data_IF_129432865976
#
_entry.id   IF_129432865976
#
_cell.length_a   1.000
_cell.length_b   1.000
_cell.length_c   1.000
_cell.angle_alpha   90.00
_cell.angle_beta   90.00
_cell.angle_gamma   90.00
#
_symmetry.space_group_name_H-M   'P 1'
#
loop_
_entity.id
_entity.type
_entity.pdbx_description
1 polymer ?
#
# COMPACT_ATOMS: atom_id res chain seq x y z
N UNK A 1 -20.66 5.92 9.29
CA UNK A 1 -20.97 5.06 8.08
C UNK A 1 -19.16 4.32 7.90
N UNK A 2 -19.36 3.40 6.99
CA UNK A 2 -18.03 2.31 7.12
C UNK A 2 -17.50 2.94 5.42
N UNK A 3 -15.99 3.34 5.59
CA UNK A 3 -15.44 3.61 4.13
C UNK A 3 -13.89 2.67 4.43
N UNK A 4 -13.89 2.51 3.47
CA UNK A 4 -12.88 1.14 2.93
C UNK A 4 -11.84 1.84 1.72
N UNK A 5 -10.55 1.41 2.77
CA UNK A 5 -9.30 1.90 1.70
C UNK A 5 -8.32 0.99 1.67
N UNK A 6 -7.77 1.73 0.61
CA UNK A 6 -6.00 1.07 -0.31
C UNK A 6 -4.86 1.83 0.12
N UNK A 7 -3.93 1.36 0.62
CA UNK A 7 -2.96 2.35 0.77
C UNK A 7 -1.90 1.38 0.18
N UNK A 8 -1.05 2.06 -0.02
CA UNK A 8 0.24 1.48 -0.97
C UNK A 8 1.57 1.72 0.01
N UNK A 9 2.41 1.13 0.59
CA UNK A 9 3.32 1.25 1.40
C UNK A 9 4.58 0.91 0.43
N UNK A 10 5.54 1.71 0.08
CA UNK A 10 6.73 1.33 -0.58
C UNK A 10 8.23 2.20 0.04
N UNK A 11 9.65 1.79 -0.08
CA UNK A 11 10.40 2.43 0.03
C UNK A 11 10.73 3.64 -0.71
N UNK A 12 11.07 4.46 -0.07
CA UNK A 12 12.00 5.60 -0.24
C UNK A 12 12.11 5.56 -1.46
N UNK A 13 12.62 6.78 -2.91
CA UNK A 13 13.06 6.69 -4.02
C UNK A 13 14.74 6.26 -3.07
N UNK A 14 15.70 5.47 -4.01
CA UNK A 14 17.47 5.89 -3.78
C UNK A 14 17.47 4.59 -3.06
N UNK A 15 16.88 4.30 -1.89
CA UNK A 15 17.07 3.12 -1.45
C UNK A 15 17.11 1.81 -1.83
N UNK A 16 17.77 0.95 -1.18
CA UNK A 16 18.33 -0.44 -1.81
C UNK A 16 16.82 -1.38 -1.64
N UNK A 17 16.35 -2.02 -2.52
CA UNK A 17 14.93 -3.07 -2.13
C UNK A 17 15.17 -4.11 -2.85
N UNK A 18 15.98 -5.26 -1.25
CA UNK A 18 16.39 -6.54 -1.56
C UNK A 18 15.46 -7.82 -2.55
N UNK A 19 14.35 -7.20 -1.62
CA UNK A 19 13.03 -8.13 -2.79
C UNK A 19 13.27 -7.50 -4.00
N UNK A 20 13.04 -6.42 -4.35
CA UNK A 20 12.95 -6.24 -6.13
C UNK A 20 14.47 -6.29 -6.84
N UNK A 21 15.34 -6.21 -5.86
CA UNK A 21 16.26 -6.60 -6.67
C UNK A 21 16.60 -8.07 -6.78
N UNK A 22 16.33 -8.76 -5.91
CA UNK A 22 16.56 -10.56 -6.35
C UNK A 22 14.94 -10.89 -7.63
N UNK A 23 13.98 -9.94 -7.32
CA UNK A 23 13.06 -10.92 -8.40
C UNK A 23 13.98 -9.92 -9.90
N UNK A 24 13.95 -8.84 -10.31
CA UNK A 24 14.79 -8.10 -10.84
C UNK A 24 16.39 -8.97 -11.58
N UNK A 25 16.68 -9.87 -10.40
CA UNK A 25 17.82 -10.16 -10.91
C UNK A 25 17.67 -12.13 -11.49
N UNK A 26 16.79 -12.83 -11.18
CA UNK A 26 15.67 -13.66 -11.69
C UNK A 26 15.04 -13.64 -13.04
N UNK A 27 14.99 -12.43 -13.34
CA UNK A 27 13.66 -12.44 -14.57
C UNK A 27 14.40 -12.94 -15.94
N UNK A 28 15.66 -12.39 -16.06
CA UNK A 28 17.11 -12.98 -17.45
C UNK A 28 16.60 -14.09 -17.66
N UNK A 29 16.61 -15.13 -16.63
CA UNK A 29 16.74 -16.83 -16.91
C UNK A 29 15.57 -16.96 -17.20
N UNK A 30 14.53 -16.42 -16.92
CA UNK A 30 13.45 -16.91 -17.50
C UNK A 30 13.06 -16.16 -18.60
N UNK A 31 13.29 -15.15 -19.28
CA UNK A 31 13.29 -14.93 -20.24
C UNK A 31 12.90 -13.50 -20.76
N UNK A 32 12.60 -12.84 -19.89
CA UNK A 32 12.57 -11.16 -19.73
C UNK A 32 13.76 -10.37 -19.40
N UNK A 33 14.83 -10.21 -20.11
CA UNK A 33 16.30 -9.35 -19.94
C UNK A 33 15.64 -7.84 -20.39
N UNK A 34 14.75 -7.52 -20.54
CA UNK A 34 14.15 -6.22 -20.57
C UNK A 34 12.88 -5.83 -19.62
N UNK A 35 12.81 -6.18 -18.65
CA UNK A 35 12.58 -5.60 -16.92
C UNK A 35 13.47 -4.73 -16.19
N UNK A 36 13.31 -3.76 -15.58
CA UNK A 36 14.28 -3.22 -14.79
C UNK A 36 13.53 -2.23 -14.07
N UNK A 37 14.26 -1.62 -12.70
CA UNK A 37 13.75 -0.93 -11.65
C UNK A 37 12.62 -1.61 -11.24
N UNK A 38 12.56 -2.98 -10.66
CA UNK A 38 11.67 -3.89 -10.12
C UNK A 38 12.11 -3.36 -8.57
N UNK A 39 10.81 -2.70 -8.08
CA UNK A 39 10.58 -1.77 -6.57
C UNK A 39 9.23 -3.42 -5.94
N UNK A 40 9.32 -3.49 -4.90
CA UNK A 40 8.50 -4.35 -4.24
C UNK A 40 8.12 -3.10 -2.47
N UNK A 41 6.51 -3.61 -2.64
CA UNK A 41 5.83 -2.37 -1.47
C UNK A 41 4.57 -3.42 -0.75
N UNK A 42 4.17 -2.87 0.23
CA UNK A 42 2.97 -3.43 0.86
C UNK A 42 1.52 -2.54 0.28
N UNK A 43 0.35 -3.74 0.41
CA UNK A 43 -0.95 -3.21 0.08
C UNK A 43 -1.45 -3.70 0.91
N UNK A 44 -2.33 -2.39 1.25
CA UNK A 44 -3.17 -2.34 2.93
C UNK A 44 -4.43 -2.17 2.58
N UNK A 45 -5.18 -3.15 3.02
CA UNK A 45 -6.91 -2.80 2.75
C UNK A 45 -7.54 -2.33 4.29
N UNK A 46 -8.32 -1.74 4.28
CA UNK A 46 -9.21 -1.40 5.86
C UNK A 46 -10.02 -0.31 5.63
N UNK A 47 -11.00 -0.93 6.76
CA UNK A 47 -12.34 -0.07 6.86
C UNK A 47 -12.42 0.88 7.66
N UNK A 48 -12.90 1.97 7.95
CA UNK A 48 -12.76 2.56 8.93
C UNK A 48 -14.64 3.30 9.06
N UNK A 49 -14.75 3.43 10.72
CA UNK A 49 -16.47 3.50 10.73
C UNK A 49 -15.85 5.49 11.24
N UNK A 50 -16.38 6.53 10.38
CA UNK A 50 -16.58 7.76 10.65
C UNK A 50 -17.61 8.30 10.13
N UNK A 51 -17.96 9.69 11.02
CA UNK A 51 -18.72 10.30 10.48
C UNK A 51 -19.24 10.54 9.20
N UNK A 52 -17.54 11.17 9.02
CA UNK A 52 -17.66 11.74 6.80
C UNK A 52 -16.51 11.01 6.56
N UNK A 53 -16.37 11.01 5.43
CA UNK A 53 -15.32 10.02 4.65
C UNK A 53 -14.01 11.35 4.68
N UNK A 54 -13.86 12.45 4.82
CA UNK A 54 -13.27 13.56 5.31
C UNK A 54 -12.17 12.88 6.24
N UNK A 55 -13.03 12.74 7.45
CA UNK A 55 -12.58 11.96 9.52
C UNK A 55 -12.03 10.90 8.65
N UNK A 56 -12.33 9.96 7.90
CA UNK A 56 -12.20 8.80 7.78
C UNK A 56 -10.59 8.81 7.37
N UNK A 57 -10.37 9.25 6.15
CA UNK A 57 -9.20 9.86 5.44
C UNK A 57 -8.28 9.90 6.38
N UNK A 58 -8.33 11.35 7.15
CA UNK A 58 -7.62 11.79 8.52
C UNK A 58 -6.96 10.75 9.14
N UNK A 59 -7.91 10.39 9.71
CA UNK A 59 -7.70 8.69 10.34
C UNK A 59 -6.39 7.51 9.98
N UNK A 60 -6.61 7.57 8.51
CA UNK A 60 -6.20 6.55 7.89
C UNK A 60 -4.59 6.98 7.86
N UNK A 61 -4.75 8.22 7.24
CA UNK A 61 -3.21 9.27 7.01
C UNK A 61 -2.90 9.02 7.99
N UNK A 62 -3.15 8.93 9.63
CA UNK A 62 -2.23 8.89 10.31
C UNK A 62 -2.05 7.43 10.96
N UNK A 63 -2.66 6.77 10.62
CA UNK A 63 -2.21 5.28 11.12
C UNK A 63 -1.05 4.45 10.26
N UNK A 64 -0.84 5.68 8.64
CA UNK A 64 -0.32 5.09 7.82
C UNK A 64 1.25 5.63 8.61
N UNK A 65 0.90 6.76 8.91
CA UNK A 65 2.32 7.44 9.99
C UNK A 65 3.13 6.90 10.58
N UNK A 66 1.98 5.94 11.76
CA UNK A 66 2.28 6.08 12.57
C UNK A 66 2.59 4.30 12.69
N UNK A 67 2.38 3.62 11.93
CA UNK A 67 1.84 2.42 12.12
C UNK A 67 2.01 1.20 10.90
N UNK A 68 1.51 1.81 9.48
CA UNK A 68 1.56 1.03 8.65
C UNK A 68 2.47 1.25 7.46
N UNK A 69 3.32 2.37 7.96
CA UNK A 69 4.73 2.55 7.15
C UNK A 69 5.85 2.78 8.10
N UNK A 70 7.13 3.27 7.88
CA UNK A 70 8.36 3.73 8.38
C UNK A 70 8.54 4.30 7.93
N UNK A 71 8.54 5.78 8.87
CA UNK A 71 8.38 6.99 7.81
C UNK A 71 9.85 7.00 7.39
N UNK A 72 10.81 6.73 8.19
CA UNK A 72 12.15 6.67 7.99
C UNK A 72 12.54 6.49 6.74
N UNK A 73 12.19 4.90 6.22
CA UNK A 73 12.78 4.33 5.14
C UNK A 73 11.34 4.08 4.00
N UNK A 74 10.39 4.36 4.28
CA UNK A 74 8.95 4.14 3.35
C UNK A 74 8.27 5.90 3.21
N UNK A 75 7.46 5.30 2.21
CA UNK A 75 6.43 6.56 2.19
C UNK A 75 5.04 5.92 1.83
N UNK A 76 3.78 6.49 1.82
CA UNK A 76 2.37 5.98 1.70
C UNK A 76 1.78 7.17 0.77
N UNK A 77 0.90 6.02 0.38
CA UNK A 77 -0.07 6.76 -0.94
C UNK A 77 -1.50 6.19 -0.23
N UNK A 78 -2.94 6.82 -0.13
CA UNK A 78 -3.95 6.74 0.04
C UNK A 78 -4.54 6.33 -1.41
N UNK A 79 -4.57 4.98 -2.13
CA UNK A 79 -4.93 5.18 -3.27
C UNK A 79 -6.24 5.21 -3.65
N UNK A 80 -6.83 4.64 -2.87
CA UNK A 80 -8.65 4.95 -2.70
C UNK A 80 -9.35 5.04 -1.75
N UNK A 81 -10.40 5.71 -1.34
CA UNK A 81 -11.43 5.25 -0.54
C UNK A 81 -13.03 5.66 -1.08
N UNK A 82 -13.67 4.82 -0.45
CA UNK A 82 -15.28 5.10 -0.85
C UNK A 82 -16.25 4.41 0.44
N UNK A 83 -17.37 4.44 0.21
CA UNK A 83 -18.29 4.14 0.97
C UNK A 83 -18.39 2.56 0.71
N UNK A 84 -18.95 1.94 1.98
CA UNK A 84 -19.38 0.39 1.98
C UNK A 84 -21.05 0.46 1.22
N UNK A 85 -21.36 -0.34 0.13
CA UNK A 85 -20.18 -1.61 0.02
C UNK A 85 -19.83 -1.99 -0.75
N UNK A 86 -18.37 -3.00 -0.90
CA UNK A 86 -17.53 -3.34 -1.71
C UNK A 86 -17.13 -4.65 -1.67
N UNK A 87 -17.71 -5.43 -2.34
CA UNK A 87 -17.33 -6.73 -2.03
C UNK A 87 -16.04 -7.42 -1.89
N UNK A 88 -15.13 -6.66 -2.15
CA UNK A 88 -13.53 -6.60 -1.57
C UNK A 88 -13.59 -6.78 -0.08
N UNK A 89 -14.32 -5.96 0.57
CA UNK A 89 -14.16 -5.34 1.70
C UNK A 89 -15.21 -5.67 3.12
N UNK A 90 -16.47 -6.92 2.06
CA UNK A 90 -16.90 -7.95 3.17
C UNK A 90 -16.07 -8.53 4.12
N UNK A 91 -16.98 -8.51 5.16
CA UNK A 91 -16.70 -9.11 6.54
C UNK A 91 -16.83 -10.38 6.79
N UNK A 92 -15.71 -11.35 6.18
CA UNK A 92 -16.09 -12.80 6.06
C UNK A 92 -15.23 -13.79 7.56
N UNK A 93 -14.88 -12.58 8.55
CA UNK A 93 -14.59 -12.98 9.65
C UNK A 93 -15.67 -13.86 10.41
#
# INVERSE_FOLDING_TARGET
MKYQFQVIVSLKPGLLDPQGKAIEGSLPAMGWANASNVRVGKHVELVVDAETEAAAVSQVDEMAQRLLSNPVIESYRILSSAPLPDPRFEDVS
#
